data_IF_359651095780
#
_entry.id   IF_359651095780
#
_cell.length_a   1.000
_cell.length_b   1.000
_cell.length_c   1.000
_cell.angle_alpha   90.00
_cell.angle_beta   90.00
_cell.angle_gamma   90.00
#
_symmetry.space_group_name_H-M   'P 1'
#
loop_
_entity.id
_entity.type
_entity.pdbx_description
1 polymer ?
#
# COMPACT_ATOMS: atom_id res chain seq x y z
N UNK A 1 -21.20 -18.86 25.76
CA UNK A 1 -21.14 -18.26 27.35
C UNK A 1 -21.06 -17.24 28.27
N UNK A 2 -19.52 -17.91 28.78
CA UNK A 2 -18.72 -17.00 29.12
C UNK A 2 -19.19 -15.32 29.16
N UNK A 3 -18.61 -14.76 27.70
CA UNK A 3 -19.22 -13.13 27.57
C UNK A 3 -20.31 -12.88 27.73
N UNK A 4 -21.37 -13.41 27.54
CA UNK A 4 -23.02 -13.43 28.62
C UNK A 4 -23.41 -13.34 29.52
N UNK A 5 -22.51 -14.13 30.40
CA UNK A 5 -22.27 -14.16 31.76
C UNK A 5 -21.53 -13.05 32.55
N UNK A 6 -20.94 -12.35 31.76
CA UNK A 6 -20.19 -11.48 32.18
C UNK A 6 -21.27 -10.59 32.10
N UNK A 7 -21.90 -9.92 31.05
CA UNK A 7 -22.71 -9.10 30.77
C UNK A 7 -23.69 -8.58 32.09
N UNK A 8 -24.48 -9.76 32.20
CA UNK A 8 -25.25 -10.15 33.36
C UNK A 8 -24.22 -10.11 34.78
N UNK A 9 -23.61 -10.32 34.95
CA UNK A 9 -22.66 -9.48 35.94
C UNK A 9 -22.81 -8.60 36.36
N UNK A 10 -22.17 -7.37 35.02
CA UNK A 10 -21.96 -5.90 35.18
C UNK A 10 -23.23 -5.63 34.72
N UNK A 11 -24.41 -6.09 34.61
CA UNK A 11 -25.57 -5.71 34.87
C UNK A 11 -26.34 -5.25 35.96
N UNK A 12 -26.11 -7.01 36.95
CA UNK A 12 -26.46 -6.64 38.39
C UNK A 12 -25.88 -6.13 39.18
N UNK A 13 -24.27 -5.64 38.90
CA UNK A 13 -23.27 -4.99 39.69
C UNK A 13 -23.80 -3.39 39.98
N UNK A 14 -24.01 -3.39 38.13
CA UNK A 14 -24.67 -1.90 37.86
C UNK A 14 -26.27 -1.38 38.56
N UNK A 15 -26.95 -2.36 39.09
CA UNK A 15 -28.12 -2.51 39.42
C UNK A 15 -28.14 -2.38 40.55
N UNK A 16 -27.10 -2.66 41.63
CA UNK A 16 -27.05 -3.15 43.12
C UNK A 16 -26.16 -1.77 43.36
N UNK A 17 -25.93 -0.83 42.23
CA UNK A 17 -24.99 0.50 42.92
C UNK A 17 -26.37 1.22 42.90
N UNK A 18 -26.76 1.35 41.98
CA UNK A 18 -28.19 2.16 42.18
C UNK A 18 -29.10 2.05 43.40
N UNK A 19 -29.45 0.65 43.42
CA UNK A 19 -30.44 -0.04 44.65
C UNK A 19 -30.30 0.48 45.82
N UNK A 20 -28.45 -0.66 46.40
CA UNK A 20 -28.07 -0.56 47.75
C UNK A 20 -28.23 1.38 48.64
N UNK A 21 -27.35 2.49 47.99
CA UNK A 21 -27.69 3.39 48.44
C UNK A 21 -28.85 4.00 48.73
N UNK A 22 -30.44 3.68 47.70
CA UNK A 22 -31.21 4.32 47.58
C UNK A 22 -32.25 3.36 48.99
N UNK A 23 -31.64 1.88 49.15
CA UNK A 23 -32.19 0.99 50.27
C UNK A 23 -31.65 1.76 51.67
N UNK A 24 -30.64 2.41 51.88
CA UNK A 24 -30.18 2.30 52.81
C UNK A 24 -29.94 3.60 53.55
N UNK A 25 -30.51 4.83 52.38
CA UNK A 25 -30.75 6.13 53.52
C UNK A 25 -32.05 5.95 53.72
N UNK A 26 -32.87 5.06 54.49
CA UNK A 26 -33.98 5.33 54.91
C UNK A 26 -34.43 4.59 56.21
N UNK A 27 -33.30 4.72 56.92
CA UNK A 27 -33.01 4.75 58.83
C UNK A 27 -32.77 6.11 59.38
N UNK A 28 -34.13 6.57 59.61
CA UNK A 28 -34.74 7.43 60.61
C UNK A 28 -33.44 8.26 61.75
N UNK A 29 -32.37 8.34 61.06
CA UNK A 29 -30.90 9.41 61.99
C UNK A 29 -31.29 10.78 62.47
N UNK A 30 -32.18 11.83 61.82
CA UNK A 30 -32.50 12.95 61.49
C UNK A 30 -32.93 13.63 63.02
N UNK A 31 -34.25 13.03 63.49
CA UNK A 31 -35.22 13.48 64.56
C UNK A 31 -34.84 13.29 65.51
N UNK A 32 -34.18 11.63 65.75
CA UNK A 32 -34.15 11.10 67.34
C UNK A 32 -32.62 11.85 67.43
N UNK A 33 -31.87 12.41 66.52
CA UNK A 33 -30.16 13.26 66.90
C UNK A 33 -30.08 14.35 67.22
N UNK A 34 -31.43 14.80 66.88
CA UNK A 34 -31.73 16.58 67.53
C UNK A 34 -32.00 16.33 68.65
N UNK A 35 -32.94 15.79 69.21
CA UNK A 35 -33.68 15.85 70.46
C UNK A 35 -32.89 15.33 71.37
N UNK A 36 -31.89 14.52 71.12
CA UNK A 36 -30.44 13.75 72.16
C UNK A 36 -29.46 14.79 72.08
N UNK A 37 -29.21 15.69 70.92
CA UNK A 37 -28.10 16.55 71.61
C UNK A 37 -28.86 18.23 71.97
N UNK A 38 -30.07 18.45 71.88
CA UNK A 38 -30.64 19.56 73.02
C UNK A 38 -30.81 18.90 74.09
N UNK A 39 -30.67 17.47 74.85
CA UNK A 39 -30.88 16.93 75.87
C UNK A 39 -29.37 17.09 76.50
N UNK A 40 -28.61 16.97 75.89
CA UNK A 40 -26.63 16.86 76.11
C UNK A 40 -26.36 18.25 76.31
N UNK A 41 -26.90 19.45 75.85
CA UNK A 41 -26.67 20.37 75.58
C UNK A 41 -27.06 21.37 77.08
N UNK A 42 -28.20 20.68 77.06
CA UNK A 42 -29.21 21.65 78.21
C UNK A 42 -28.08 20.94 79.77
N UNK A 43 -27.81 19.62 79.94
CA UNK A 43 -27.29 18.69 80.82
C UNK A 43 -25.66 19.50 80.83
N UNK A 44 -25.17 20.17 80.18
CA UNK A 44 -23.56 20.51 80.08
C UNK A 44 -23.74 22.09 80.31
N UNK A 45 -24.73 22.53 79.98
CA UNK A 45 -24.67 23.82 80.31
C UNK A 45 -25.21 24.03 82.38
N UNK A 46 -26.15 23.30 82.02
CA UNK A 46 -26.55 23.08 84.03
C UNK A 46 -25.29 22.74 84.54
N UNK A 47 -24.61 22.33 84.08
CA UNK A 47 -23.05 21.70 84.88
C UNK A 47 -22.11 23.41 84.76
N UNK A 48 -22.01 23.85 83.37
CA UNK A 48 -21.52 25.05 83.52
C UNK A 48 -21.63 25.75 84.75
N UNK A 49 -23.35 26.12 84.70
CA UNK A 49 -23.78 27.16 85.71
C UNK A 49 -23.31 26.94 87.17
N UNK A 50 -23.42 25.44 87.73
CA UNK A 50 -23.43 24.98 89.03
C UNK A 50 -21.43 25.21 89.52
N UNK A 51 -20.53 24.58 87.87
CA UNK A 51 -19.17 25.53 88.47
C UNK A 51 -19.30 26.86 88.58
N UNK A 52 -19.70 27.60 87.64
CA UNK A 52 -20.02 29.25 87.73
C UNK A 52 -20.34 29.81 89.28
N UNK A 53 -21.28 29.14 90.01
CA UNK A 53 -21.36 29.47 91.26
C UNK A 53 -20.66 28.92 92.45
N UNK A 54 -20.38 27.93 91.94
CA UNK A 54 -19.15 27.54 92.90
C UNK A 54 -17.72 28.66 92.98
N UNK A 55 -17.75 29.04 91.82
CA UNK A 55 -16.36 30.00 91.35
C UNK A 55 -17.31 31.45 91.81
N UNK A 56 -18.16 31.89 92.26
CA UNK A 56 -18.91 32.65 92.77
C UNK A 56 -19.29 33.97 91.91
N UNK A 57 -19.23 33.72 90.48
CA UNK A 57 -19.30 34.08 88.76
C UNK A 57 -21.06 34.33 88.96
N UNK A 58 -21.39 33.34 89.23
CA UNK A 58 -23.14 33.33 89.40
C UNK A 58 -23.65 33.07 90.81
N UNK A 59 -24.82 34.53 90.74
CA UNK A 59 -25.71 34.54 92.69
C UNK A 59 -27.01 34.08 92.31
N UNK A 60 -27.10 33.71 91.34
CA UNK A 60 -28.49 33.17 91.41
C UNK A 60 -29.62 32.05 90.08
N UNK A 61 -28.37 31.24 90.64
CA UNK A 61 -28.83 30.10 89.85
C UNK A 61 -30.38 29.59 89.55
N UNK A 62 -31.30 29.76 90.37
CA UNK A 62 -32.59 29.53 90.17
C UNK A 62 -33.10 30.14 88.81
N UNK A 63 -32.84 31.24 88.82
CA UNK A 63 -33.79 32.14 87.83
C UNK A 63 -32.80 31.74 86.08
N UNK A 64 -31.30 31.34 86.14
CA UNK A 64 -30.50 31.36 85.24
C UNK A 64 -31.37 30.02 84.39
N UNK A 65 -31.57 28.51 85.45
CA UNK A 65 -31.90 27.60 85.26
C UNK A 65 -33.19 27.70 84.39
N UNK A 66 -33.89 28.16 85.13
CA UNK A 66 -35.68 28.94 84.47
C UNK A 66 -35.57 29.08 83.15
N UNK A 67 -34.78 30.27 82.82
CA UNK A 67 -34.24 30.69 81.89
C UNK A 67 -34.11 29.83 80.44
N UNK A 68 -32.96 29.08 80.84
CA UNK A 68 -32.37 27.71 80.18
C UNK A 68 -33.80 26.62 79.63
N UNK A 69 -34.58 26.38 80.72
CA UNK A 69 -35.60 25.65 80.58
C UNK A 69 -36.89 26.35 79.72
N UNK A 70 -37.25 27.59 79.72
CA UNK A 70 -37.75 28.44 78.99
C UNK A 70 -37.09 27.79 77.66
N UNK A 71 -35.75 28.71 77.29
CA UNK A 71 -35.32 28.47 75.91
C UNK A 71 -35.39 27.18 74.92
N UNK A 72 -34.99 26.29 76.12
CA UNK A 72 -34.96 24.70 75.69
C UNK A 72 -36.89 24.46 74.87
N UNK A 73 -37.35 25.14 75.73
CA UNK A 73 -39.00 24.84 75.50
C UNK A 73 -39.19 25.64 74.19
N UNK A 74 -38.77 26.79 74.07
CA UNK A 74 -38.95 27.74 72.78
C UNK A 74 -38.38 26.54 71.48
N UNK A 75 -36.66 26.65 71.44
CA UNK A 75 -35.96 25.86 70.78
C UNK A 75 -36.97 24.16 70.45
N UNK A 76 -37.67 23.78 71.20
CA UNK A 76 -38.89 23.00 69.90
C UNK A 76 -39.27 23.08 69.18
N UNK A 77 -39.13 23.10 68.36
CA UNK A 77 -40.01 23.40 66.98
C UNK A 77 -41.28 22.85 66.64
N UNK A 78 -42.65 23.07 66.91
CA UNK A 78 -43.76 22.76 67.12
C UNK A 78 -43.89 21.51 65.82
N UNK A 79 -44.03 20.23 66.34
CA UNK A 79 -43.75 19.10 65.13
C UNK A 79 -44.84 19.31 64.20
N UNK A 80 -43.65 19.36 63.21
CA UNK A 80 -43.71 19.36 61.54
C UNK A 80 -42.65 18.57 61.44
N UNK A 81 -42.62 17.23 61.81
CA UNK A 81 -41.57 15.93 61.41
C UNK A 81 -42.48 16.30 59.91
N UNK A 82 -41.62 16.84 58.74
CA UNK A 82 -41.61 16.33 57.31
C UNK A 82 -41.04 14.55 57.64
N UNK A 83 -42.63 13.68 57.82
CA UNK A 83 -42.36 12.45 57.46
C UNK A 83 -41.37 12.22 56.01
N UNK A 84 -40.39 11.81 56.15
CA UNK A 84 -39.26 11.51 55.18
C UNK A 84 -39.87 10.21 54.39
N UNK A 85 -41.23 10.21 53.27
CA UNK A 85 -42.06 8.73 52.86
C UNK A 85 -40.46 8.18 52.29
N UNK A 86 -40.27 6.57 52.94
CA UNK A 86 -39.41 6.09 52.24
C UNK A 86 -40.23 5.67 51.13
N UNK A 87 -38.69 5.69 49.81
CA UNK A 87 -39.17 5.60 48.34
C UNK A 87 -39.37 3.82 48.49
N UNK A 88 -40.64 4.02 47.58
CA UNK A 88 -41.32 3.18 47.70
C UNK A 88 -40.55 1.49 46.26
N UNK A 89 -39.75 0.90 46.76
CA UNK A 89 -38.89 -0.23 46.02
C UNK A 89 -39.42 -0.41 44.66
N UNK A 90 -40.67 -0.43 44.63
CA UNK A 90 -41.19 -0.64 42.49
C UNK A 90 -41.05 0.94 41.91
N UNK A 91 -40.84 1.66 42.84
CA UNK A 91 -40.45 3.12 42.07
C UNK A 91 -39.10 3.17 41.50
N UNK A 92 -38.17 1.86 41.84
CA UNK A 92 -36.86 1.98 41.30
C UNK A 92 -37.07 1.14 40.32
N UNK A 93 -38.18 0.12 39.89
CA UNK A 93 -38.01 -0.94 38.41
C UNK A 93 -38.00 0.19 37.45
N UNK A 94 -38.51 1.12 37.29
CA UNK A 94 -38.42 1.86 36.40
C UNK A 94 -36.99 2.32 35.90
N UNK A 95 -36.22 3.07 36.31
CA UNK A 95 -34.70 3.29 36.38
C UNK A 95 -33.99 1.79 36.07
N UNK A 96 -34.53 0.87 36.59
CA UNK A 96 -33.41 -0.28 36.09
C UNK A 96 -34.00 -1.17 35.33
N UNK A 97 -35.18 -0.63 34.55
CA UNK A 97 -35.95 -1.09 33.05
C UNK A 97 -35.12 -0.66 32.43
N UNK A 98 -35.25 1.09 32.54
CA UNK A 98 -34.56 1.67 31.42
C UNK A 98 -32.83 1.41 31.45
N UNK A 99 -32.64 1.19 32.04
CA UNK A 99 -30.82 0.78 32.44
C UNK A 99 -30.66 -0.61 31.65
N UNK A 100 -31.33 -1.32 31.82
CA UNK A 100 -31.49 -2.95 30.82
C UNK A 100 -31.88 -2.42 29.33
N UNK A 101 -32.82 -1.39 29.12
CA UNK A 101 -33.18 -1.42 27.76
C UNK A 101 -32.41 -0.62 27.45
N UNK A 102 -31.77 0.70 27.89
CA UNK A 102 -30.41 1.13 27.12
C UNK A 102 -29.26 0.48 27.09
N UNK A 103 -28.95 -0.15 27.58
CA UNK A 103 -27.86 -1.31 27.75
C UNK A 103 -28.07 -2.22 26.29
N UNK A 104 -29.07 -2.93 26.62
CA UNK A 104 -29.55 -3.78 25.33
C UNK A 104 -29.60 -3.00 24.19
N UNK A 105 -30.19 -1.77 24.19
CA UNK A 105 -30.40 -0.92 23.23
C UNK A 105 -29.14 -0.66 22.63
N UNK A 106 -27.52 -0.55 23.06
CA UNK A 106 -26.69 0.18 23.02
C UNK A 106 -25.94 -1.25 22.54
N UNK A 107 -26.00 -2.51 22.92
CA UNK A 107 -25.16 -3.34 22.34
C UNK A 107 -25.84 -3.90 20.81
N UNK A 108 -27.02 -3.61 20.73
CA UNK A 108 -27.70 -4.35 19.76
C UNK A 108 -27.26 -2.88 18.68
N UNK A 109 -26.99 -2.10 18.62
CA UNK A 109 -26.26 -0.93 17.83
C UNK A 109 -24.86 -0.94 17.79
N UNK A 110 -24.52 -1.09 18.64
CA UNK A 110 -22.92 -0.94 19.16
C UNK A 110 -21.89 -2.42 18.90
N UNK A 111 -22.78 -3.06 19.33
CA UNK A 111 -22.50 -4.51 19.71
C UNK A 111 -21.79 -5.36 18.20
N UNK A 112 -21.19 -6.36 18.81
CA UNK A 112 -21.02 -7.32 17.22
C UNK A 112 -21.51 -8.30 17.04
N UNK A 113 -22.78 -7.99 17.16
CA UNK A 113 -23.34 -9.50 17.22
C UNK A 113 -24.01 -9.69 15.51
N UNK A 114 -24.25 -9.26 14.94
CA UNK A 114 -24.22 -9.25 13.31
C UNK A 114 -22.95 -10.06 13.07
N UNK A 115 -21.66 -9.42 12.85
CA UNK A 115 -20.31 -9.74 12.88
C UNK A 115 -19.88 -10.78 13.17
N UNK A 116 -20.40 -10.97 14.37
CA UNK A 116 -20.34 -12.56 15.29
C UNK A 116 -20.85 -13.84 14.75
N UNK A 117 -22.19 -13.24 14.23
CA UNK A 117 -23.39 -14.29 13.53
C UNK A 117 -22.00 -14.76 12.22
N UNK A 118 -21.97 -13.68 11.15
CA UNK A 118 -21.43 -13.54 10.01
C UNK A 118 -19.75 -14.44 10.35
N UNK A 119 -19.23 -14.06 10.64
CA UNK A 119 -18.29 -15.10 11.37
C UNK A 119 -18.30 -16.23 11.81
N UNK A 120 -19.50 -16.91 12.68
CA UNK A 120 -19.48 -17.69 12.49
C UNK A 120 -20.37 -18.89 10.98
N UNK A 121 -21.08 -18.11 10.59
CA UNK A 121 -21.24 -18.46 9.16
C UNK A 121 -20.03 -18.71 8.25
N UNK A 122 -19.16 -18.10 8.28
CA UNK A 122 -17.88 -17.82 7.76
C UNK A 122 -16.86 -19.56 7.92
N UNK A 123 -17.10 -19.92 9.56
CA UNK A 123 -16.47 -21.19 10.05
C UNK A 123 -17.00 -21.91 9.66
N UNK A 124 -18.43 -21.98 9.64
CA UNK A 124 -19.39 -23.30 9.05
C UNK A 124 -19.11 -23.83 7.46
N UNK A 125 -18.69 -22.70 6.79
CA UNK A 125 -18.16 -22.53 5.54
C UNK A 125 -16.87 -22.91 5.28
N UNK A 126 -16.13 -22.62 5.80
CA UNK A 126 -14.61 -23.06 5.53
C UNK A 126 -14.26 -24.34 4.73
N UNK A 127 -14.91 -25.57 5.39
CA UNK A 127 -14.21 -26.81 4.71
C UNK A 127 -15.11 -26.94 3.12
N UNK A 128 -16.03 -26.07 3.01
CA UNK A 128 -17.03 -26.36 1.44
C UNK A 128 -15.75 -25.16 0.56
N UNK A 129 -15.46 -23.85 1.40
CA UNK A 129 -14.44 -23.57 0.21
C UNK A 129 -13.20 -23.44 0.43
N UNK A 130 -12.54 -24.18 1.42
CA UNK A 130 -11.21 -25.31 0.77
C UNK A 130 -11.42 -26.52 0.19
N UNK A 131 -12.76 -26.84 0.13
CA UNK A 131 -12.75 -28.13 -0.77
C UNK A 131 -12.99 -27.48 -2.67
N UNK A 132 -13.74 -26.68 -2.78
CA UNK A 132 -13.33 -25.37 -3.95
C UNK A 132 -12.15 -24.98 -4.10
N UNK A 133 -11.68 -24.26 -3.42
CA UNK A 133 -10.17 -24.12 -3.95
C UNK A 133 -9.57 -25.43 -4.38
N UNK A 134 -9.38 -26.47 -3.54
CA UNK A 134 -8.37 -27.96 -4.15
C UNK A 134 -9.57 -28.29 -5.43
N UNK A 135 -10.38 -28.11 -5.99
CA UNK A 135 -10.65 -28.96 -7.23
C UNK A 135 -10.33 -27.87 -8.09
N UNK A 136 -9.76 -28.00 -9.24
CA UNK A 136 -9.50 -26.98 -10.65
C UNK A 136 -10.54 -27.14 -10.99
N UNK A 137 -11.58 -27.89 -11.48
CA UNK A 137 -12.42 -27.96 -12.30
C UNK A 137 -13.93 -27.47 -11.47
N UNK A 138 -13.66 -26.94 -9.90
CA UNK A 138 -15.15 -26.39 -9.65
C UNK A 138 -14.86 -24.83 -9.92
N UNK A 139 -16.42 -24.48 -9.64
CA UNK A 139 -16.55 -22.86 -9.89
C UNK A 139 -16.08 -22.10 -9.13
N UNK A 140 -15.00 -20.93 -10.00
CA UNK A 140 -14.36 -20.14 -9.39
C UNK A 140 -15.02 -19.24 -7.92
N UNK A 141 -14.45 -18.99 -6.67
CA UNK A 141 -15.26 -18.41 -5.92
C UNK A 141 -15.15 -16.50 -5.88
N UNK A 142 -16.59 -15.98 -6.27
CA UNK A 142 -16.50 -15.17 -6.17
C UNK A 142 -16.49 -13.90 -5.54
N UNK A 143 -15.75 -12.90 -5.47
CA UNK A 143 -14.59 -11.41 -4.75
C UNK A 143 -14.76 -11.90 -3.19
N UNK A 144 -16.33 -11.86 -2.80
CA UNK A 144 -17.13 -11.89 -1.80
C UNK A 144 -16.79 -13.54 -0.56
N UNK A 145 -16.60 -14.21 -1.73
CA UNK A 145 -16.41 -15.54 -1.19
C UNK A 145 -15.26 -15.68 -0.44
N UNK A 146 -14.08 -15.22 -1.60
CA UNK A 146 -12.44 -14.88 -1.39
C UNK A 146 -12.20 -13.90 0.21
N UNK A 147 -13.05 -13.07 0.00
CA UNK A 147 -13.12 -12.32 1.37
C UNK A 147 -13.86 -13.30 2.79
N UNK A 148 -14.58 -13.88 2.86
CA UNK A 148 -14.72 -14.83 3.93
C UNK A 148 -13.48 -15.91 4.12
N UNK A 149 -13.20 -16.62 2.74
CA UNK A 149 -12.15 -17.40 3.21
C UNK A 149 -10.65 -16.74 4.11
N UNK A 150 -10.33 -15.38 3.32
CA UNK A 150 -9.58 -14.65 4.21
C UNK A 150 -10.12 -14.32 5.67
N UNK A 151 -10.69 -14.56 5.95
CA UNK A 151 -11.66 -14.42 7.20
C UNK A 151 -11.09 -15.56 8.35
N UNK A 152 -11.89 -16.62 7.65
CA UNK A 152 -11.40 -17.88 7.90
C UNK A 152 -10.59 -18.04 8.33
N UNK A 153 -9.22 -17.95 7.15
CA UNK A 153 -8.42 -18.47 7.37
C UNK A 153 -7.49 -17.88 8.43
N UNK A 154 -7.57 -16.14 8.15
CA UNK A 154 -7.17 -15.69 9.45
C UNK A 154 -7.74 -15.94 11.49
N UNK A 155 -8.30 -16.52 11.64
CA UNK A 155 -9.03 -17.29 12.47
C UNK A 155 -8.30 -18.45 12.50
N UNK A 156 -8.29 -19.32 11.96
CA UNK A 156 -7.49 -20.51 11.76
C UNK A 156 -6.05 -20.23 12.10
N UNK A 157 -5.16 -19.02 11.61
CA UNK A 157 -4.08 -19.26 11.50
C UNK A 157 -3.40 -18.26 13.43
N UNK A 158 -4.66 -17.70 14.02
CA UNK A 158 -5.08 -17.53 15.47
C UNK A 158 -4.36 -18.77 16.50
N UNK A 159 -5.50 -20.14 15.73
CA UNK A 159 -5.36 -21.08 16.64
C UNK A 159 -3.91 -22.24 16.23
N UNK A 160 -3.52 -21.99 14.91
CA UNK A 160 -2.49 -22.62 14.43
C UNK A 160 -1.61 -21.28 13.51
N UNK A 161 -0.90 -20.50 14.67
CA UNK A 161 0.27 -19.55 13.48
C UNK A 161 1.45 -20.57 12.67
N UNK A 162 1.69 -21.69 13.07
CA UNK A 162 2.68 -22.52 12.32
C UNK A 162 1.84 -23.42 10.95
N UNK A 163 0.49 -23.47 10.59
CA UNK A 163 0.68 -24.08 9.27
C UNK A 163 0.78 -23.20 7.89
N UNK A 164 2.23 -23.36 7.14
CA UNK A 164 2.37 -22.89 5.82
C UNK A 164 1.23 -22.80 4.90
N UNK A 165 0.11 -23.63 4.91
CA UNK A 165 -0.48 -23.94 4.00
C UNK A 165 -1.23 -22.90 3.87
N UNK A 166 -1.81 -22.35 5.40
CA UNK A 166 -3.06 -21.44 5.45
C UNK A 166 -2.50 -20.17 5.49
N UNK A 167 -1.26 -19.80 5.90
CA UNK A 167 -0.42 -18.49 5.16
C UNK A 167 -0.42 -18.44 3.59
N UNK A 168 0.48 -19.48 3.06
CA UNK A 168 0.12 -19.60 1.70
C UNK A 168 -1.04 -18.83 0.97
N UNK A 169 -2.15 -19.66 1.24
CA UNK A 169 -3.43 -19.41 0.51
C UNK A 169 -3.94 -17.95 1.73
N UNK A 170 -3.82 -17.47 2.68
CA UNK A 170 -3.84 -16.29 2.98
C UNK A 170 -3.07 -15.06 2.17
N UNK A 171 -2.12 -15.53 1.67
CA UNK A 171 -1.08 -14.80 0.62
C UNK A 171 -1.82 -14.36 -0.46
N UNK A 172 -1.88 -15.74 -1.35
CA UNK A 172 -3.00 -15.71 -1.96
C UNK A 172 -4.09 -15.09 -1.97
N UNK A 173 -4.81 -14.83 -0.88
CA UNK A 173 -6.31 -14.26 -0.86
C UNK A 173 -5.81 -12.90 -1.14
N UNK A 174 -4.88 -12.30 0.09
CA UNK A 174 -4.43 -11.09 -0.42
C UNK A 174 -4.17 -10.15 -1.80
N UNK A 175 -3.57 -11.26 -2.49
CA UNK A 175 -3.04 -10.86 -3.82
C UNK A 175 -4.54 -11.03 -4.75
N UNK A 176 -5.33 -11.85 -4.16
CA UNK A 176 -7.28 -11.77 -5.23
C UNK A 176 -8.09 -10.52 -4.76
N UNK A 177 -7.62 -10.31 -3.50
CA UNK A 177 -8.05 -8.82 -3.03
C UNK A 177 -7.43 -7.71 -3.27
N UNK A 178 -6.54 -7.66 -4.51
CA UNK A 178 -5.74 -6.79 -3.95
C UNK A 178 -5.01 -5.85 -2.76
N UNK A 179 -5.25 -6.58 -1.56
CA UNK A 179 -4.36 -6.09 -0.28
C UNK A 179 -2.69 -6.59 -0.38
N UNK A 180 -2.40 -5.60 -0.60
CA UNK A 180 -0.79 -5.60 -0.51
C UNK A 180 -0.32 -6.58 0.74
N UNK A 181 -0.84 -5.28 2.13
CA UNK A 181 -0.30 -5.94 3.09
C UNK A 181 -0.68 -7.42 3.73
N UNK A 182 -1.80 -7.67 3.08
CA UNK A 182 -1.83 -9.27 3.75
C UNK A 182 -1.54 -10.05 3.11
N UNK A 183 -1.22 -9.94 1.67
CA UNK A 183 -0.28 -10.69 1.08
C UNK A 183 1.06 -10.61 1.58
N UNK A 184 1.52 -9.61 1.96
CA UNK A 184 3.13 -9.26 1.68
C UNK A 184 3.42 -10.24 3.23
N UNK A 185 2.78 -9.82 4.37
CA UNK A 185 3.06 -10.51 5.67
C UNK A 185 2.72 -11.89 5.48
N UNK A 186 1.60 -12.29 4.77
CA UNK A 186 1.11 -13.75 4.55
C UNK A 186 2.31 -14.41 4.16
N UNK A 187 2.63 -14.32 3.18
CA UNK A 187 3.98 -14.62 2.48
C UNK A 187 5.30 -14.61 3.15
N UNK A 188 5.62 -13.58 3.68
CA UNK A 188 7.02 -12.97 4.52
C UNK A 188 6.96 -14.18 5.94
N UNK A 189 5.49 -14.01 6.69
CA UNK A 189 5.09 -15.43 8.09
C UNK A 189 5.38 -17.06 7.24
N UNK A 190 4.92 -17.16 6.28
CA UNK A 190 5.46 -18.35 5.91
C UNK A 190 6.88 -18.97 4.97
N UNK A 191 7.55 -17.88 4.69
CA UNK A 191 8.94 -17.34 4.39
C UNK A 191 9.41 -17.42 5.91
N UNK A 192 9.47 -17.01 6.51
CA UNK A 192 10.15 -17.04 8.40
C UNK A 192 9.89 -18.70 8.55
N UNK A 193 8.54 -19.66 8.23
CA UNK A 193 8.76 -20.89 8.72
C UNK A 193 9.41 -21.67 8.08
N UNK A 194 9.25 -22.00 6.86
CA UNK A 194 10.50 -22.70 6.10
C UNK A 194 10.54 -22.03 4.83
N UNK A 195 11.68 -21.07 5.03
CA UNK A 195 13.04 -20.76 3.94
C UNK A 195 12.81 -21.19 3.20
N UNK A 196 13.41 -22.75 2.97
CA UNK A 196 14.52 -23.73 2.09
C UNK A 196 12.67 -23.94 1.17
N UNK A 197 11.67 -24.14 1.19
CA UNK A 197 10.47 -24.82 0.84
C UNK A 197 10.54 -23.37 -0.83
N UNK A 198 10.34 -24.10 -2.01
CA UNK A 198 10.78 -23.66 -3.12
C UNK A 198 8.78 -22.62 -3.48
N UNK A 199 7.92 -23.42 -3.36
CA UNK A 199 6.58 -22.42 -3.24
C UNK A 199 6.31 -21.50 -2.03
N UNK A 200 7.13 -21.52 -0.74
CA UNK A 200 7.17 -20.70 -0.19
C UNK A 200 7.97 -19.40 -0.56
N UNK A 201 9.34 -19.45 -0.72
CA UNK A 201 9.96 -18.59 -1.69
C UNK A 201 9.88 -17.97 -2.74
N UNK A 202 9.12 -18.72 -3.97
CA UNK A 202 8.33 -17.98 -5.06
C UNK A 202 7.36 -17.42 -4.76
N UNK A 203 6.55 -17.62 -3.44
CA UNK A 203 5.62 -16.94 -3.27
C UNK A 203 5.77 -15.16 -2.69
N UNK A 204 6.73 -15.35 -1.69
CA UNK A 204 7.34 -14.55 -1.18
C UNK A 204 7.86 -13.26 -1.79
N UNK A 205 8.72 -14.18 -2.37
CA UNK A 205 9.63 -13.52 -4.23
C UNK A 205 8.18 -12.47 -4.88
N UNK A 206 7.61 -13.40 -5.14
CA UNK A 206 5.99 -12.85 -6.15
C UNK A 206 5.35 -11.25 -5.71
N UNK A 207 5.31 -11.34 -4.57
CA UNK A 207 5.03 -10.06 -3.54
C UNK A 207 5.76 -8.97 -3.68
N UNK A 208 6.80 -9.50 -3.26
CA UNK A 208 8.11 -8.38 -3.29
C UNK A 208 8.61 -7.81 -4.97
N UNK A 209 7.87 -8.57 -6.07
CA UNK A 209 7.96 -8.14 -7.24
C UNK A 209 7.00 -7.22 -7.50
N UNK A 210 6.05 -6.82 -6.87
CA UNK A 210 4.68 -6.37 -7.06
C UNK A 210 4.52 -5.22 -5.72
N UNK A 211 5.68 -4.98 -4.98
CA UNK A 211 6.29 -3.77 -4.46
C UNK A 211 5.93 -2.72 -4.55
N UNK A 212 5.61 -1.28 -4.09
CA UNK A 212 5.99 -0.01 -4.59
C UNK A 212 7.53 0.73 -4.20
N UNK A 213 8.17 -0.42 -3.03
CA UNK A 213 9.67 -0.02 -2.87
C UNK A 213 10.55 -0.75 -3.02
N UNK A 214 11.47 0.24 -3.75
CA UNK A 214 12.68 -0.39 -4.83
C UNK A 214 13.58 -1.51 -3.76
N UNK A 215 13.22 -1.27 -2.71
CA UNK A 215 14.09 -2.49 -1.94
C UNK A 215 13.81 -4.02 -1.84
N UNK A 216 12.15 -4.06 -1.67
CA UNK A 216 11.73 -5.35 -2.14
C UNK A 216 11.75 -5.94 -3.57
N UNK A 217 11.99 -5.15 -4.65
CA UNK A 217 11.88 -5.53 -5.55
C UNK A 217 13.37 -5.87 -6.30
N UNK A 218 14.34 -5.17 -5.24
CA UNK A 218 16.09 -5.68 -5.16
C UNK A 218 16.20 -7.29 -4.78
N UNK A 219 15.58 -7.13 -3.54
CA UNK A 219 15.25 -8.37 -2.87
C UNK A 219 14.57 -9.32 -3.52
N UNK A 220 13.60 -9.30 -4.22
CA UNK A 220 12.58 -10.12 -5.07
C UNK A 220 13.96 -10.66 -6.09
N UNK A 221 14.81 -9.80 -6.96
CA UNK A 221 15.25 -9.91 -7.91
C UNK A 221 16.80 -10.98 -7.77
N UNK A 222 17.23 -10.78 -6.80
CA UNK A 222 18.31 -11.68 -5.46
C UNK A 222 17.60 -12.91 -5.36
N UNK A 223 16.77 -12.85 -4.74
CA UNK A 223 16.05 -14.31 -4.54
C UNK A 223 15.75 -15.32 -5.91
N UNK A 224 14.85 -14.66 -6.35
CA UNK A 224 14.66 -14.88 -7.88
C UNK A 224 16.36 -15.52 -8.67
N UNK A 225 17.13 -14.68 -8.56
CA UNK A 225 18.54 -15.47 -9.79
C UNK A 225 18.76 -16.29 -8.88
N UNK A 226 19.35 -16.43 -7.40
CA UNK A 226 19.42 -17.66 -6.46
C UNK A 226 18.66 -18.94 -6.92
N UNK A 227 17.17 -18.76 -6.80
CA UNK A 227 16.40 -19.53 -7.42
C UNK A 227 17.06 -20.41 -8.62
N UNK A 228 17.11 -19.96 -9.62
CA UNK A 228 17.10 -20.01 -10.98
C UNK A 228 18.51 -21.13 -11.10
N UNK A 229 19.69 -20.72 -9.97
CA UNK A 229 20.78 -21.28 -9.91
C UNK A 229 20.31 -22.28 -9.52
N UNK A 230 19.55 -23.21 -8.54
CA UNK A 230 19.37 -23.90 -8.42
C UNK A 230 18.36 -24.94 -9.54
N UNK A 231 17.09 -24.32 -10.17
CA UNK A 231 16.37 -25.09 -11.27
C UNK A 231 16.53 -23.80 -12.19
N UNK A 232 17.44 -24.01 -13.62
CA UNK A 232 17.63 -23.32 -14.79
C UNK A 232 16.11 -23.68 -15.68
N UNK A 233 15.32 -24.34 -15.13
CA UNK A 233 14.00 -24.67 -16.39
C UNK A 233 12.83 -24.25 -15.61
N UNK A 234 12.82 -24.04 -14.48
CA UNK A 234 11.55 -23.48 -13.68
C UNK A 234 10.83 -22.62 -14.89
N UNK A 235 9.72 -22.29 -15.09
CA UNK A 235 9.16 -21.16 -16.16
C UNK A 235 8.83 -20.52 -15.70
N UNK A 236 8.56 -20.44 -14.19
CA UNK A 236 7.28 -19.38 -13.63
C UNK A 236 8.96 -18.51 -12.85
N UNK A 237 9.88 -19.22 -12.16
CA UNK A 237 10.81 -18.59 -11.83
C UNK A 237 11.47 -17.34 -12.86
N UNK A 238 11.80 -17.97 -14.13
CA UNK A 238 12.20 -17.41 -15.38
C UNK A 238 11.65 -16.08 -15.60
N UNK A 239 9.75 -16.43 -15.69
CA UNK A 239 9.01 -15.56 -16.25
C UNK A 239 8.85 -14.49 -15.21
N UNK A 240 8.83 -14.44 -13.62
CA UNK A 240 9.04 -14.05 -12.56
C UNK A 240 10.23 -12.97 -12.77
N UNK A 241 11.20 -13.27 -13.01
CA UNK A 241 12.63 -12.27 -13.21
C UNK A 241 12.47 -11.70 -13.82
N UNK A 242 12.02 -12.34 -15.30
CA UNK A 242 12.33 -11.31 -16.77
C UNK A 242 10.84 -10.23 -16.61
N UNK A 243 9.98 -10.21 -15.85
CA UNK A 243 9.30 -9.07 -15.73
C UNK A 243 9.65 -8.38 -14.89
N UNK A 244 10.16 -8.67 -13.95
CA UNK A 244 10.66 -7.54 -12.62
C UNK A 244 11.88 -6.96 -13.01
N UNK A 245 13.19 -7.64 -13.92
CA UNK A 245 14.06 -7.02 -14.40
C UNK A 245 13.25 -6.01 -14.95
N UNK A 246 12.71 -6.15 -16.15
CA UNK A 246 11.60 -5.29 -17.29
C UNK A 246 11.31 -4.23 -16.38
N UNK A 247 10.56 -4.48 -15.54
CA UNK A 247 9.98 -3.00 -14.60
C UNK A 247 10.86 -2.04 -13.61
N UNK A 248 11.79 -2.99 -14.07
CA UNK A 248 13.05 -1.95 -13.41
C UNK A 248 14.14 -1.44 -14.24
N UNK A 249 13.97 -1.69 -15.36
CA UNK A 249 14.34 -1.19 -16.24
C UNK A 249 15.70 -1.80 -16.46
N UNK A 250 16.36 -2.65 -16.38
CA UNK A 250 17.19 -4.00 -16.48
C UNK A 250 16.88 -4.89 -17.41
N UNK A 251 16.96 -4.65 -18.92
CA UNK A 251 16.12 -5.22 -20.35
C UNK A 251 17.14 -6.27 -20.59
N UNK A 252 18.25 -6.35 -20.08
CA UNK A 252 19.55 -7.18 -20.70
C UNK A 252 19.03 -8.46 -19.58
N UNK A 253 18.68 -8.33 -18.32
CA UNK A 253 18.48 -9.23 -17.65
C UNK A 253 17.01 -9.99 -18.24
N UNK A 254 16.06 -8.91 -18.42
CA UNK A 254 14.25 -9.46 -18.81
C UNK A 254 15.46 -10.25 -20.49
N UNK A 255 16.04 -9.60 -21.14
CA UNK A 255 16.31 -10.27 -22.49
C UNK A 255 16.97 -11.87 -22.43
N UNK A 256 17.81 -11.96 -21.60
CA UNK A 256 18.42 -13.37 -21.15
C UNK A 256 17.07 -14.35 -20.74
N UNK A 257 16.56 -13.84 -20.23
CA UNK A 257 15.33 -14.63 -19.23
C UNK A 257 14.58 -14.88 -19.83
N UNK A 258 13.96 -14.10 -20.99
CA UNK A 258 13.35 -14.38 -22.03
C UNK A 258 13.51 -15.31 -22.84
N UNK A 259 15.08 -15.28 -23.41
CA UNK A 259 15.72 -16.42 -24.18
C UNK A 259 15.57 -17.58 -24.00
N UNK A 260 15.58 -17.79 -22.15
CA UNK A 260 16.20 -19.65 -22.05
C UNK A 260 14.68 -19.82 -21.65
N UNK A 261 13.76 -19.00 -21.30
CA UNK A 261 12.00 -19.65 -21.63
C UNK A 261 11.90 -20.05 -23.12
N UNK A 262 12.10 -18.87 -23.89
CA UNK A 262 12.39 -19.55 -25.79
C UNK A 262 12.90 -20.99 -25.66
N UNK A 263 14.08 -20.98 -25.22
CA UNK A 263 14.69 -22.62 -25.63
C UNK A 263 13.86 -23.68 -24.96
N UNK A 264 12.96 -23.22 -23.67
CA UNK A 264 12.92 -24.91 -22.91
C UNK A 264 10.93 -24.52 -23.46
N UNK A 265 10.48 -23.83 -23.95
CA UNK A 265 9.26 -23.69 -24.25
C UNK A 265 9.09 -24.72 -25.59
N UNK A 266 7.80 -25.71 -25.70
CA UNK A 266 7.62 -26.30 -26.27
C UNK A 266 7.02 -25.71 -28.30
N UNK A 267 7.53 -26.23 -29.55
CA UNK A 267 7.73 -25.37 -30.28
C UNK A 267 6.29 -25.09 -31.04
N UNK A 268 4.86 -25.35 -30.40
CA UNK A 268 3.43 -24.78 -30.47
C UNK A 268 3.40 -23.79 -28.83
N UNK A 269 3.80 -23.67 -28.59
CA UNK A 269 3.31 -22.90 -27.25
C UNK A 269 2.86 -21.26 -27.92
N UNK A 270 1.80 -21.15 -26.96
CA UNK A 270 0.98 -20.08 -27.33
C UNK A 270 2.27 -18.67 -27.16
N UNK A 271 2.41 -18.80 -25.79
CA UNK A 271 3.24 -17.97 -25.22
C UNK A 271 5.03 -17.63 -25.80
N UNK A 272 5.21 -17.86 -27.19
CA UNK A 272 6.35 -18.18 -28.13
C UNK A 272 6.44 -16.64 -28.55
N UNK A 273 5.09 -16.44 -29.13
CA UNK A 273 5.22 -14.98 -29.82
C UNK A 273 5.49 -13.59 -29.07
N UNK A 274 4.76 -13.92 -27.96
CA UNK A 274 3.81 -13.07 -26.18
C UNK A 274 6.13 -12.59 -25.81
N UNK A 275 6.20 -13.83 -25.82
CA UNK A 275 8.28 -13.88 -25.60
C UNK A 275 9.17 -12.89 -26.63
N UNK A 276 8.56 -13.20 -28.01
CA UNK A 276 9.63 -12.62 -28.82
C UNK A 276 9.19 -10.93 -28.69
N UNK A 277 8.20 -10.63 -28.71
CA UNK A 277 7.73 -9.18 -28.95
C UNK A 277 8.24 -8.80 -27.27
N UNK A 278 8.26 -9.28 -26.34
CA UNK A 278 8.37 -8.59 -24.82
C UNK A 278 10.50 -8.19 -24.97
N UNK A 279 10.79 -9.73 -26.07
CA UNK A 279 12.08 -9.28 -26.45
C UNK A 279 12.58 -8.56 -27.11
N UNK A 280 12.01 -7.98 -28.03
CA UNK A 280 12.06 -6.66 -29.08
C UNK A 280 11.69 -5.45 -28.71
N UNK A 281 10.83 -5.80 -27.79
CA UNK A 281 10.30 -4.30 -27.26
C UNK A 281 11.23 -3.89 -25.74
N UNK A 282 11.80 -4.87 -25.94
CA UNK A 282 13.55 -4.63 -24.26
C UNK A 282 14.68 -4.21 -24.82
N UNK A 283 14.88 -4.78 -26.29
CA UNK A 283 16.06 -4.63 -26.75
C UNK A 283 15.95 -2.88 -27.16
N UNK A 284 14.29 -2.32 -27.88
CA UNK A 284 14.51 -0.87 -28.58
C UNK A 284 14.88 -0.12 -27.12
N UNK A 285 14.20 -0.65 -25.74
CA UNK A 285 14.22 0.41 -24.71
C UNK A 285 15.91 0.41 -24.18
N UNK A 286 16.68 -0.79 -24.25
CA UNK A 286 17.95 -1.22 -23.78
C UNK A 286 18.95 -0.19 -24.65
N UNK A 287 18.44 0.06 -26.19
CA UNK A 287 19.30 0.59 -26.94
C UNK A 287 20.03 0.12 -27.83
N UNK A 288 19.84 -1.15 -27.86
CA UNK A 288 20.51 -2.48 -28.36
C UNK A 288 20.09 -2.62 -30.06
N UNK A 289 18.74 -2.14 -30.40
CA UNK A 289 18.11 -2.02 -31.80
C UNK A 289 18.63 -0.68 -32.36
N UNK A 290 20.11 -0.42 -32.42
CA UNK A 290 20.04 0.75 -32.96
C UNK A 290 20.14 0.84 -34.59
N UNK A 291 18.51 1.13 -35.12
CA UNK A 291 18.60 1.62 -36.87
C UNK A 291 19.75 2.08 -37.29
N UNK A 292 20.83 0.75 -37.80
CA UNK A 292 21.69 1.46 -38.88
C UNK A 292 22.01 2.08 -40.72
N UNK A 293 22.16 2.99 -41.18
CA UNK A 293 22.22 3.40 -42.13
C UNK A 293 23.83 3.13 -42.18
N UNK A 294 24.05 2.10 -43.37
CA UNK A 294 25.08 2.67 -43.77
C UNK A 294 25.23 3.58 -45.08
N UNK A 295 26.49 4.02 -44.85
CA UNK A 295 26.83 5.24 -46.13
C UNK A 295 28.31 4.83 -46.26
N UNK A 296 28.04 4.58 -47.53
CA UNK A 296 29.18 4.40 -48.84
C UNK A 296 29.81 5.66 -49.50
N UNK A 297 30.31 6.60 -49.98
CA UNK A 297 30.85 7.47 -50.46
C UNK A 297 32.13 7.18 -51.75
N UNK A 298 31.90 7.88 -52.46
CA UNK A 298 32.79 8.34 -53.84
C UNK A 298 33.07 9.69 -53.99
N UNK A 299 34.11 9.52 -54.94
CA UNK A 299 34.37 10.85 -55.69
C UNK A 299 34.09 10.84 -57.29
N UNK A 300 33.38 11.68 -58.02
CA UNK A 300 34.01 11.72 -58.92
C UNK A 300 35.55 11.86 -59.78
N UNK A 301 35.67 11.75 -60.81
CA UNK A 301 37.38 11.79 -60.92
C UNK A 301 37.41 13.61 -61.11
N UNK A 302 36.74 14.50 -61.39
CA UNK A 302 36.70 16.08 -61.30
C UNK A 302 36.94 16.04 -59.81
N UNK A 303 35.77 15.69 -59.12
CA UNK A 303 35.52 16.48 -57.77
C UNK A 303 37.15 16.23 -57.06
N UNK A 304 37.81 14.53 -57.18
CA UNK A 304 39.16 13.85 -56.78
C UNK A 304 40.44 14.94 -57.36
N UNK A 305 40.30 15.65 -58.42
CA UNK A 305 41.57 16.26 -58.87
C UNK A 305 40.83 18.11 -57.84
N UNK A 306 40.16 18.40 -57.28
CA UNK A 306 39.92 19.71 -57.29
C UNK A 306 38.85 19.55 -55.50
N UNK A 307 39.67 18.67 -54.94
CA UNK A 307 39.22 18.10 -53.11
C UNK A 307 40.37 18.95 -52.62
N UNK A 308 39.91 20.05 -51.50
CA UNK A 308 40.59 20.66 -50.97
C UNK A 308 41.43 19.48 -50.10
N UNK A 309 42.54 20.43 -49.21
CA UNK A 309 43.72 19.70 -48.44
C UNK A 309 42.99 19.63 -47.12
N UNK A 310 42.25 20.38 -46.70
CA UNK A 310 41.66 20.08 -45.51
C UNK A 310 39.91 20.26 -45.25
N UNK A 311 39.08 20.00 -44.68
CA UNK A 311 38.13 20.24 -44.71
C UNK A 311 37.08 18.94 -43.80
N UNK A 312 35.37 19.56 -43.88
CA UNK A 312 34.72 18.68 -42.98
C UNK A 312 33.77 18.26 -43.89
N UNK A 313 33.25 16.51 -44.02
CA UNK A 313 32.51 16.06 -44.58
C UNK A 313 31.35 16.36 -43.63
N UNK A 314 30.44 16.85 -44.02
CA UNK A 314 28.81 16.73 -43.31
C UNK A 314 27.72 16.21 -44.16
N UNK A 315 27.36 15.37 -43.38
CA UNK A 315 26.34 14.50 -44.30
C UNK A 315 25.34 14.21 -43.48
N UNK A 316 23.96 15.20 -44.27
CA UNK A 316 22.78 15.06 -43.94
C UNK A 316 21.73 14.09 -44.60
N UNK A 317 20.85 13.57 -43.44
CA UNK A 317 19.88 12.37 -44.28
C UNK A 317 18.42 12.90 -43.93
N UNK A 318 17.68 13.47 -45.27
CA UNK A 318 16.02 13.84 -45.40
C UNK A 318 14.94 12.67 -45.56
N UNK A 319 14.13 13.26 -45.35
CA UNK A 319 12.64 12.23 -45.64
C UNK A 319 12.88 12.20 -47.01
N UNK A 320 13.01 13.56 -48.39
CA UNK A 320 12.51 13.76 -49.30
C UNK A 320 11.70 14.43 -49.35
N UNK A 321 10.65 15.23 -48.38
CA UNK A 321 9.74 15.95 -48.61
C UNK A 321 10.01 17.07 -47.90
N UNK A 322 10.81 17.08 -46.65
CA UNK A 322 11.08 18.60 -46.15
C UNK A 322 12.78 18.66 -46.78
N UNK A 323 13.19 19.80 -46.31
CA UNK A 323 15.02 20.34 -46.67
C UNK A 323 15.48 20.33 -45.36
N UNK A 324 14.39 19.96 -43.93
CA UNK A 324 15.06 20.10 -42.72
C UNK A 324 15.95 18.54 -42.91
N UNK A 325 17.05 18.73 -42.37
CA UNK A 325 17.66 17.03 -42.23
C UNK A 325 17.13 17.03 -40.72
N UNK A 326 17.25 15.10 -40.71
CA UNK A 326 16.21 14.37 -39.88
C UNK A 326 17.90 13.88 -38.92
N UNK A 327 18.75 13.44 -39.88
CA UNK A 327 19.92 13.00 -38.73
C UNK A 327 21.07 14.05 -39.41
N UNK A 328 22.05 14.03 -38.85
CA UNK A 328 23.50 14.70 -39.22
C UNK A 328 24.66 14.40 -38.52
N UNK A 329 26.14 14.15 -39.42
CA UNK A 329 26.88 13.26 -39.09
C UNK A 329 28.23 14.35 -39.52
N UNK A 330 29.08 14.76 -38.66
CA UNK A 330 30.43 15.67 -39.54
C UNK A 330 31.54 14.60 -39.07
N UNK A 331 32.25 14.41 -39.93
CA UNK A 331 34.01 13.85 -40.84
C UNK A 331 34.94 14.50 -40.91
N UNK A 332 35.77 14.47 -40.46
CA UNK A 332 36.97 15.20 -41.08
C UNK A 332 37.56 15.06 -42.27
N UNK A 333 37.87 15.33 -43.48
CA UNK A 333 38.00 15.21 -44.30
C UNK A 333 39.10 14.06 -44.62
N UNK A 334 38.87 12.88 -45.47
CA UNK A 334 39.85 11.41 -45.00
C UNK A 334 39.63 10.79 -46.90
N UNK A 335 40.60 10.05 -47.01
CA UNK A 335 40.53 9.20 -48.23
C UNK A 335 39.58 8.43 -48.04
N UNK A 336 39.35 8.71 -50.16
CA UNK A 336 37.50 7.97 -50.71
C UNK A 336 38.20 6.43 -51.22
N UNK A 337 37.16 5.48 -51.62
CA UNK A 337 35.99 5.29 -50.86
C UNK A 337 35.96 5.48 -49.47
N UNK A 338 35.10 5.98 -48.75
CA UNK A 338 34.84 6.21 -47.11
C UNK A 338 33.22 5.45 -46.96
N UNK A 339 33.48 4.96 -45.90
CA UNK A 339 32.15 4.20 -45.52
C UNK A 339 32.17 4.29 -43.76
N UNK A 340 30.80 4.30 -43.10
CA UNK A 340 30.41 4.85 -42.17
C UNK A 340 28.71 4.25 -42.10
N UNK A 341 28.47 4.14 -40.93
CA UNK A 341 26.90 4.06 -40.34
C UNK A 341 26.24 5.56 -39.53
N UNK A 342 25.10 5.92 -39.63
CA UNK A 342 24.89 6.24 -38.79
C UNK A 342 23.03 5.82 -38.20
N UNK A 343 23.14 6.18 -36.85
CA UNK A 343 21.89 5.79 -36.24
C UNK A 343 20.74 6.81 -35.46
N UNK A 344 20.12 6.43 -34.81
CA UNK A 344 19.32 7.54 -33.60
C UNK A 344 19.99 8.40 -32.95
N UNK A 345 21.14 8.29 -32.83
CA UNK A 345 22.40 9.12 -31.83
C UNK A 345 22.63 9.92 -32.78
N UNK A 346 22.49 10.42 -34.17
CA UNK A 346 23.01 11.12 -34.78
C UNK A 346 21.49 12.10 -35.47
N UNK A 347 20.34 12.08 -34.82
CA UNK A 347 19.17 12.67 -34.86
C UNK A 347 19.50 14.03 -34.31
N UNK A 348 18.82 15.48 -35.47
CA UNK A 348 19.08 16.50 -34.70
C UNK A 348 17.95 16.67 -33.68
N UNK A 349 17.02 16.14 -33.38
CA UNK A 349 15.57 16.00 -33.22
C UNK A 349 15.03 14.92 -32.25
N UNK A 350 14.97 14.78 -31.05
CA UNK A 350 14.40 13.90 -29.75
C UNK A 350 12.93 13.51 -30.64
N UNK A 351 11.93 13.89 -31.06
CA UNK A 351 10.83 13.61 -32.10
C UNK A 351 10.95 13.34 -33.34
N UNK A 352 11.87 13.36 -34.19
CA UNK A 352 12.68 12.75 -35.13
C UNK A 352 13.22 11.86 -35.85
N UNK A 353 13.63 10.73 -35.06
CA UNK A 353 14.30 9.60 -35.25
C UNK A 353 14.83 9.41 -36.81
N UNK A 354 15.95 8.24 -37.12
CA UNK A 354 15.86 7.43 -38.46
C UNK A 354 15.31 6.64 -38.26
N UNK A 355 14.89 5.95 -37.25
CA UNK A 355 13.86 4.87 -37.16
C UNK A 355 12.72 4.82 -37.37
N UNK A 356 12.18 6.27 -37.66
CA UNK A 356 10.87 6.77 -37.35
C UNK A 356 10.89 7.28 -39.25
N UNK A 357 12.01 6.82 -40.34
CA UNK A 357 11.53 7.13 -41.66
C UNK A 357 11.52 5.34 -42.48
N UNK A 358 10.55 6.17 -43.21
CA UNK A 358 9.98 5.04 -44.05
C UNK A 358 10.55 4.93 -45.71
N UNK A 359 11.88 6.52 -45.91
CA UNK A 359 12.48 6.60 -46.66
C UNK A 359 13.75 7.50 -46.29
N UNK A 360 14.72 7.16 -47.05
CA UNK A 360 15.73 8.18 -46.78
C UNK A 360 16.32 8.43 -48.09
N UNK A 361 16.55 10.09 -48.03
CA UNK A 361 18.00 10.77 -49.10
C UNK A 361 18.95 11.27 -47.84
N UNK A 362 20.20 10.95 -48.67
CA UNK A 362 21.25 11.18 -48.04
C UNK A 362 22.07 12.27 -48.82
N UNK A 363 22.51 13.31 -48.59
CA UNK A 363 23.53 14.25 -48.99
C UNK A 363 25.01 14.55 -48.40
N UNK A 364 25.93 14.17 -49.14
CA UNK A 364 27.27 14.27 -48.91
C UNK A 364 27.97 16.04 -49.28
N UNK A 365 28.54 16.75 -47.90
CA UNK A 365 28.86 17.97 -48.63
C UNK A 365 30.32 17.82 -48.15
N UNK A 366 31.34 18.05 -48.91
CA UNK A 366 32.74 18.69 -48.24
C UNK A 366 32.68 20.16 -48.01
N UNK A 367 32.79 21.03 -47.05
CA UNK A 367 32.60 21.55 -46.08
C UNK A 367 34.24 22.45 -46.36
N UNK A 368 35.02 23.45 -46.79
CA UNK A 368 35.97 24.00 -46.52
C UNK A 368 36.29 24.47 -45.40
N UNK A 369 35.04 25.40 -44.44
CA UNK A 369 35.22 26.51 -43.90
C UNK A 369 34.31 25.70 -41.92
N UNK A 370 34.12 24.39 -42.44
CA UNK A 370 33.54 23.74 -41.45
C UNK A 370 31.84 23.77 -41.15
N UNK A 371 31.11 24.68 -41.54
CA UNK A 371 30.21 25.46 -41.21
C UNK A 371 29.16 24.46 -42.26
N UNK A 372 28.03 24.33 -41.03
CA UNK A 372 27.02 23.97 -41.82
C UNK A 372 25.96 24.18 -42.96
N UNK A 373 26.44 25.77 -43.41
CA UNK A 373 25.63 26.50 -44.39
C UNK A 373 26.51 26.07 -45.73
N UNK A 374 25.43 25.73 -46.71
CA UNK A 374 26.38 25.54 -48.29
C UNK A 374 27.13 27.06 -48.81
N UNK A 375 28.62 26.99 -48.57
CA UNK A 375 28.59 27.91 -49.76
C UNK A 375 29.31 27.70 -51.11
N UNK A 376 29.53 28.77 -51.51
CA UNK A 376 29.69 28.38 -53.07
C UNK A 376 30.82 27.94 -53.54
N UNK A 377 31.57 26.78 -54.58
CA UNK A 377 32.32 26.29 -54.83
C UNK A 377 32.32 25.02 -53.46
N UNK A 378 31.79 24.52 -53.00
CA UNK A 378 31.26 23.80 -52.02
C UNK A 378 31.40 21.82 -53.03
N UNK A 379 31.87 20.99 -53.16
CA UNK A 379 31.43 19.90 -53.36
C UNK A 379 30.05 19.20 -53.22
N UNK A 380 29.49 18.58 -53.33
CA UNK A 380 28.34 17.42 -52.83
C UNK A 380 27.84 16.49 -53.54
N UNK A 381 27.59 15.98 -53.19
CA UNK A 381 26.60 14.35 -53.56
C UNK A 381 25.30 14.34 -52.84
N UNK A 382 24.16 13.52 -53.76
CA UNK A 382 23.79 13.25 -53.40
C UNK A 382 22.71 11.94 -53.55
N UNK A 383 22.03 11.46 -52.77
CA UNK A 383 21.50 10.11 -53.07
C UNK A 383 19.99 9.74 -54.13
N UNK A 384 19.52 8.60 -54.79
CA UNK A 384 18.01 8.84 -55.09
C UNK A 384 17.88 8.56 -53.26
N UNK A 385 16.23 8.73 -53.51
CA UNK A 385 15.06 8.78 -52.73
C UNK A 385 14.93 7.29 -52.27
N UNK A 386 15.50 6.25 -51.32
CA UNK A 386 15.34 5.29 -51.13
C UNK A 386 14.52 5.27 -50.33
N UNK A 387 13.65 3.41 -50.20
CA UNK A 387 12.51 2.95 -49.06
C UNK A 387 13.80 2.59 -48.06
N UNK A 388 13.13 3.09 -46.76
CA UNK A 388 13.91 2.08 -45.43
C UNK A 388 13.32 1.76 -44.56
N UNK A 389 13.41 0.78 -43.98
CA UNK A 389 13.30 0.14 -43.16
C UNK A 389 13.96 -0.23 -41.60
N UNK A 390 14.73 0.31 -41.25
CA UNK A 390 15.59 0.75 -40.23
C UNK A 390 16.61 0.11 -40.22
N UNK A 391 17.03 -0.69 -41.48
CA UNK A 391 18.58 -1.23 -41.51
C UNK A 391 18.79 -1.21 -42.83
N UNK A 392 19.81 -0.53 -43.68
CA UNK A 392 20.29 -0.72 -44.87
C UNK A 392 21.51 0.33 -45.62
N UNK A 393 21.76 0.63 -46.43
CA UNK A 393 22.95 0.90 -47.40
C UNK A 393 22.80 2.15 -48.41
N UNK A 394 23.17 2.82 -48.37
CA UNK A 394 23.37 4.15 -49.42
C UNK A 394 24.32 4.35 -49.91
N UNK A 395 24.53 4.39 -51.13
CA UNK A 395 25.81 4.98 -51.87
C UNK A 395 25.68 6.23 -52.57
N UNK A 396 26.35 7.28 -51.93
CA UNK A 396 26.47 8.83 -52.26
C UNK A 396 27.79 9.11 -53.25
N UNK A 397 27.84 9.66 -54.80
CA UNK A 397 28.91 10.04 -55.27
C UNK A 397 28.70 11.23 -55.13
N UNK A 398 30.02 12.01 -54.74
CA UNK A 398 30.35 13.51 -54.78
C UNK A 398 31.17 13.83 -56.30
N UNK A 399 29.53 14.75 -56.88
CA UNK A 399 30.18 14.83 -58.48
C UNK A 399 29.74 16.06 -58.86
N UNK A 400 28.98 17.14 -58.07
CA UNK A 400 28.29 18.58 -58.07
C UNK A 400 29.11 19.54 -57.04
N UNK A 401 28.97 20.81 -57.76
CA UNK A 401 29.48 22.03 -56.80
C UNK A 401 28.36 22.70 -56.63
N UNK A 402 28.28 23.37 -55.25
CA UNK A 402 27.40 24.39 -54.96
C UNK A 402 27.76 25.88 -55.94
N UNK A 403 26.58 26.00 -56.66
CA UNK A 403 26.89 27.35 -57.72
C UNK A 403 27.58 28.47 -56.97
#
# INVERSE_FOLDING_TARGET
MAFWLMIIVLLLVAAALLLVPALRHNRADNATSRDTLNKVLYQERLGELEQDEQQGVVGERPELVKELQQNLLDDIPGQTTAQSKPINRWALLPGVLLLVVVAVGFYLKTGGLAQVAAWRQVQDQMPELRARVANEHAQPLSMEEIARLGLGLRTALQQDGRNINDWMMLGRVGMALNNATTATQAFAHAYQLDPNNLEVRLGYAEVLTRSNDPEDNRQASQMLRKMIAEDHSNLRILSLLAFNAFEQGDYRQAIGAWQVMLKLLPADDRRTEVLKRSIEQAKVQAGEETVKLGVNVTLSPEAANALPQQGTLIISVTDGKSPVPVAVKQLPLSRFPLSFSLDDGNAMMPERLLSSLHQVKVRVRVSHDGLATPQAGDWFGESALQTFSGNGQVSVQIDKQVP
#
